data_IF_549015549613
#
_entry.id   IF_549015549613
#
_cell.length_a   1.000
_cell.length_b   1.000
_cell.length_c   1.000
_cell.angle_alpha   90.00
_cell.angle_beta   90.00
_cell.angle_gamma   90.00
#
_symmetry.space_group_name_H-M   'P 1'
#
loop_
_entity.id
_entity.type
_entity.pdbx_description
1 polymer ?
#
# COMPACT_ATOMS: atom_id res chain seq x y z
N UNK A 1 15.52 90.72 9.83
CA UNK A 1 16.50 89.78 10.32
C UNK A 1 16.17 88.33 10.72
N UNK A 2 16.16 87.60 9.94
CA UNK A 2 15.83 85.91 10.19
C UNK A 2 16.44 85.31 11.26
N UNK A 3 16.29 83.82 11.84
CA UNK A 3 15.42 83.28 11.45
C UNK A 3 14.47 82.20 11.80
N UNK A 4 13.55 81.86 11.27
CA UNK A 4 12.86 80.62 11.20
C UNK A 4 13.87 79.38 12.18
N UNK A 5 13.03 78.47 12.84
CA UNK A 5 13.66 77.15 13.69
C UNK A 5 12.72 76.72 12.97
N UNK A 6 13.14 75.03 12.70
CA UNK A 6 12.09 74.31 12.13
C UNK A 6 12.44 72.94 13.15
N UNK A 7 11.34 72.67 13.62
CA UNK A 7 11.09 72.01 13.98
C UNK A 7 11.18 70.13 13.56
N UNK A 8 12.05 69.28 13.61
CA UNK A 8 12.28 68.03 12.67
C UNK A 8 11.99 67.06 14.10
N UNK A 9 10.27 66.65 13.92
CA UNK A 9 10.03 65.50 14.51
C UNK A 9 10.62 63.89 13.84
N UNK A 10 11.67 63.24 14.65
CA UNK A 10 11.98 62.25 14.25
C UNK A 10 10.89 60.89 14.56
N UNK A 11 10.15 60.51 13.50
CA UNK A 11 9.49 59.50 13.74
C UNK A 11 10.49 58.13 13.94
N UNK A 12 10.78 57.65 14.82
CA UNK A 12 11.54 56.27 15.39
C UNK A 12 9.93 55.18 15.14
N UNK A 13 10.47 54.59 13.70
CA UNK A 13 9.26 53.44 13.52
C UNK A 13 9.94 52.12 14.59
N UNK A 14 9.68 51.78 15.55
CA UNK A 14 10.50 51.05 15.92
C UNK A 14 9.47 49.57 15.46
N UNK A 15 10.36 48.55 14.74
CA UNK A 15 10.08 47.77 14.09
C UNK A 15 9.91 46.57 15.03
N UNK A 16 8.01 46.12 14.81
CA UNK A 16 7.69 45.14 15.53
C UNK A 16 8.02 43.99 15.17
N UNK A 17 9.66 43.51 16.12
CA UNK A 17 10.09 42.02 16.11
C UNK A 17 8.87 40.96 16.23
N UNK A 18 7.98 40.73 15.50
CA UNK A 18 7.02 39.82 15.48
C UNK A 18 8.41 38.25 15.83
N UNK A 19 8.29 38.39 16.71
CA UNK A 19 8.65 36.57 17.44
C UNK A 19 7.60 35.56 16.95
N UNK A 20 7.59 34.60 15.73
CA UNK A 20 7.15 33.89 15.08
C UNK A 20 7.29 32.61 16.27
N UNK A 21 7.10 32.24 17.53
CA UNK A 21 7.14 31.20 18.14
C UNK A 21 6.61 30.16 17.02
N UNK A 22 7.89 28.94 16.37
CA UNK A 22 7.17 27.86 15.78
C UNK A 22 6.88 26.82 16.98
N UNK A 23 5.71 26.51 17.02
CA UNK A 23 5.51 25.50 18.13
C UNK A 23 5.88 24.30 17.83
N UNK A 24 6.95 24.08 18.51
CA UNK A 24 8.04 22.92 18.04
C UNK A 24 7.31 21.58 18.53
N UNK A 25 6.68 21.00 18.21
CA UNK A 25 5.92 19.41 18.57
C UNK A 25 6.78 18.72 19.68
N UNK A 26 6.49 18.52 20.69
CA UNK A 26 6.92 17.88 21.89
C UNK A 26 6.96 16.28 21.03
N UNK A 27 7.57 16.15 20.06
CA UNK A 27 7.82 14.46 19.69
C UNK A 27 8.82 14.41 19.21
N UNK A 28 9.71 12.95 19.31
CA UNK A 28 10.95 13.10 18.90
C UNK A 28 10.80 11.48 18.07
N UNK A 29 11.39 11.39 17.00
CA UNK A 29 11.51 9.89 16.50
C UNK A 29 12.41 8.84 16.85
N UNK A 30 12.16 7.78 17.36
CA UNK A 30 13.23 6.75 17.77
C UNK A 30 13.01 5.50 17.48
N UNK A 31 13.99 4.68 17.52
CA UNK A 31 14.19 3.12 16.58
C UNK A 31 14.03 2.13 18.13
N UNK A 32 12.92 1.25 17.36
CA UNK A 32 12.21 0.41 18.69
C UNK A 32 12.81 -1.23 17.43
N UNK A 33 13.38 -2.02 18.78
CA UNK A 33 13.87 -3.41 17.76
C UNK A 33 12.40 -3.89 17.80
N UNK A 34 12.11 -4.63 16.21
CA UNK A 34 11.02 -5.53 16.25
C UNK A 34 11.17 -6.76 17.07
N UNK A 35 10.40 -7.81 17.45
CA UNK A 35 10.18 -9.27 18.36
C UNK A 35 9.83 -9.51 16.74
N UNK A 36 8.49 -8.88 16.49
CA UNK A 36 7.80 -10.58 15.11
C UNK A 36 7.21 -9.84 14.54
N UNK A 37 7.14 -9.62 13.41
CA UNK A 37 6.23 -9.72 11.76
C UNK A 37 5.59 -10.37 11.55
N UNK A 38 4.02 -10.65 11.69
CA UNK A 38 2.61 -11.61 11.10
C UNK A 38 2.11 -10.92 10.11
N UNK A 39 2.35 -11.66 9.03
CA UNK A 39 1.30 -10.73 7.65
C UNK A 39 -0.26 -11.34 8.08
N UNK A 40 -0.67 -10.38 7.84
CA UNK A 40 -2.61 -10.37 7.51
C UNK A 40 -2.98 -10.37 6.40
N UNK A 41 -3.51 -11.42 6.12
CA UNK A 41 -4.10 -11.87 4.65
C UNK A 41 -5.22 -11.81 4.21
N UNK A 42 -5.52 -10.45 3.40
CA UNK A 42 -7.18 -10.50 2.86
C UNK A 42 -7.56 -11.72 1.32
N UNK A 43 -8.53 -12.27 1.61
CA UNK A 43 -8.82 -13.04 0.90
C UNK A 43 -9.81 -11.76 -0.49
N UNK A 44 -9.36 -12.09 -1.58
CA UNK A 44 -10.09 -11.21 -2.84
C UNK A 44 -10.90 -12.47 -4.01
N UNK A 45 -11.75 -12.13 -4.70
CA UNK A 45 -12.60 -12.96 -5.66
C UNK A 45 -12.65 -12.12 -6.30
N UNK A 46 -11.67 -12.80 -7.69
CA UNK A 46 -11.67 -12.23 -9.11
C UNK A 46 -11.86 -13.30 -9.80
N UNK A 47 -12.81 -12.91 -10.93
CA UNK A 47 -13.12 -13.77 -12.05
C UNK A 47 -12.12 -14.39 -13.02
N UNK A 48 -12.01 -14.86 -13.31
CA UNK A 48 -10.32 -15.38 -14.80
C UNK A 48 -11.06 -16.22 -15.59
N UNK A 49 -11.55 -15.50 -17.25
CA UNK A 49 -11.96 -16.18 -18.04
C UNK A 49 -11.08 -17.56 -18.23
N UNK A 50 -11.61 -18.55 -17.93
CA UNK A 50 -10.61 -19.73 -18.29
C UNK A 50 -11.72 -20.84 -19.39
N UNK A 51 -10.57 -21.37 -20.94
CA UNK A 51 -11.36 -22.04 -21.88
C UNK A 51 -11.27 -23.42 -21.17
N UNK A 52 -12.92 -23.61 -21.18
CA UNK A 52 -13.14 -25.17 -20.48
C UNK A 52 -13.48 -25.65 -21.90
N UNK A 53 -13.13 -27.14 -22.18
CA UNK A 53 -13.34 -27.80 -23.06
C UNK A 53 -13.57 -28.89 -22.56
N UNK A 54 -14.88 -29.48 -23.36
CA UNK A 54 -15.53 -30.60 -23.26
C UNK A 54 -14.48 -32.18 -23.59
N UNK A 55 -14.57 -32.51 -22.41
CA UNK A 55 -13.57 -34.26 -22.96
C UNK A 55 -14.66 -34.66 -24.06
N UNK A 56 -14.42 -34.53 -25.41
CA UNK A 56 -15.45 -35.21 -26.47
C UNK A 56 -14.92 -36.82 -26.07
N UNK A 57 -15.91 -37.73 -26.10
CA UNK A 57 -15.65 -39.08 -25.73
C UNK A 57 -14.73 -39.53 -26.89
N UNK A 58 -13.79 -40.91 -26.30
CA UNK A 58 -12.59 -41.62 -26.71
C UNK A 58 -12.85 -41.70 -28.02
N UNK A 59 -13.87 -42.10 -28.55
CA UNK A 59 -14.81 -42.02 -30.01
C UNK A 59 -14.39 -40.86 -31.11
N UNK A 60 -14.73 -40.34 -30.77
CA UNK A 60 -14.68 -38.59 -31.24
C UNK A 60 -12.99 -38.48 -31.54
N UNK A 61 -12.12 -38.61 -30.48
CA UNK A 61 -10.84 -38.11 -30.69
C UNK A 61 -10.07 -39.21 -32.06
N UNK A 62 -10.42 -40.56 -31.96
CA UNK A 62 -10.30 -41.43 -32.42
C UNK A 62 -10.75 -40.80 -34.72
N UNK A 63 -12.04 -41.02 -34.30
CA UNK A 63 -13.06 -40.38 -35.97
C UNK A 63 -12.15 -39.14 -36.47
N UNK A 64 -11.57 -38.14 -35.07
CA UNK A 64 -11.03 -36.98 -36.05
C UNK A 64 -9.47 -37.05 -36.66
N UNK A 65 -8.83 -38.41 -36.02
CA UNK A 65 -7.54 -38.01 -36.71
C UNK A 65 -7.37 -38.85 -37.70
N UNK A 66 -8.58 -39.94 -38.45
CA UNK A 66 -8.77 -40.26 -39.34
C UNK A 66 -9.08 -39.71 -40.75
N UNK A 67 -9.94 -38.49 -40.57
CA UNK A 67 -10.74 -37.42 -41.20
C UNK A 67 -10.04 -36.78 -41.50
N UNK A 68 -8.99 -36.11 -41.09
CA UNK A 68 -7.97 -34.89 -41.38
C UNK A 68 -7.24 -35.54 -42.54
N UNK A 69 -7.17 -37.07 -43.31
CA UNK A 69 -6.38 -37.35 -44.28
C UNK A 69 -6.62 -37.29 -45.33
N UNK A 70 -8.49 -37.28 -45.26
CA UNK A 70 -9.44 -37.77 -46.51
C UNK A 70 -10.04 -36.58 -47.13
N UNK A 71 -9.97 -35.02 -46.31
CA UNK A 71 -11.15 -34.26 -46.86
C UNK A 71 -10.02 -32.62 -46.33
N UNK A 72 -9.58 -31.81 -47.85
CA UNK A 72 -9.42 -30.20 -47.72
C UNK A 72 -10.68 -29.81 -47.47
N UNK A 73 -11.36 -30.12 -46.08
CA UNK A 73 -12.64 -28.66 -45.90
C UNK A 73 -12.75 -29.25 -44.36
N UNK A 74 -12.36 -28.88 -43.26
CA UNK A 74 -12.46 -28.82 -42.18
C UNK A 74 -13.39 -28.20 -41.13
N UNK A 75 -14.28 -27.51 -41.80
CA UNK A 75 -15.18 -27.18 -40.37
C UNK A 75 -15.44 -28.45 -39.22
N UNK A 76 -15.27 -27.98 -37.82
CA UNK A 76 -15.55 -28.72 -36.96
C UNK A 76 -14.87 -30.09 -36.65
N UNK A 77 -13.92 -29.84 -35.92
CA UNK A 77 -13.10 -30.84 -35.15
C UNK A 77 -12.33 -30.79 -34.64
N UNK A 78 -12.66 -28.97 -33.91
CA UNK A 78 -11.98 -28.46 -32.50
C UNK A 78 -13.18 -28.74 -31.41
N UNK A 79 -12.65 -29.57 -30.24
CA UNK A 79 -13.06 -30.04 -29.04
C UNK A 79 -13.98 -28.43 -29.09
N UNK A 80 -15.38 -28.48 -28.64
CA UNK A 80 -15.93 -27.63 -28.29
C UNK A 80 -15.61 -27.08 -27.15
N UNK A 81 -14.72 -25.72 -27.28
CA UNK A 81 -14.22 -25.16 -25.85
C UNK A 81 -14.74 -24.07 -26.02
N UNK A 82 -15.43 -23.34 -24.91
CA UNK A 82 -15.88 -22.04 -24.20
C UNK A 82 -15.14 -21.31 -23.17
N UNK A 83 -14.80 -20.12 -23.29
CA UNK A 83 -14.75 -19.16 -22.59
C UNK A 83 -15.73 -18.63 -21.13
N UNK A 84 -15.23 -19.65 -20.07
CA UNK A 84 -16.12 -19.24 -18.78
C UNK A 84 -15.82 -18.83 -17.68
N UNK A 85 -16.16 -17.60 -17.23
CA UNK A 85 -15.46 -17.07 -15.87
C UNK A 85 -15.70 -18.09 -14.68
N UNK A 86 -14.82 -18.35 -14.43
CA UNK A 86 -13.89 -18.98 -13.24
C UNK A 86 -14.02 -18.04 -12.32
N UNK A 87 -14.52 -18.50 -11.01
CA UNK A 87 -14.21 -17.65 -9.49
C UNK A 87 -12.96 -18.07 -9.01
N UNK A 88 -12.04 -17.50 -8.48
CA UNK A 88 -10.71 -17.85 -8.03
C UNK A 88 -10.75 -16.83 -6.34
N UNK A 89 -10.23 -17.53 -5.64
CA UNK A 89 -10.09 -17.22 -4.18
C UNK A 89 -8.62 -16.47 -4.35
N UNK A 90 -7.80 -15.53 -3.65
CA UNK A 90 -6.82 -14.81 -3.85
C UNK A 90 -6.65 -14.39 -2.25
N UNK A 91 -5.55 -14.84 -2.33
CA UNK A 91 -4.87 -14.40 -0.55
C UNK A 91 -3.72 -13.13 -0.89
N UNK A 92 -3.73 -12.26 -0.20
CA UNK A 92 -2.87 -11.13 -0.50
C UNK A 92 -2.23 -10.31 1.39
N UNK A 93 -1.14 -10.05 1.55
CA UNK A 93 -1.15 -9.83 2.70
C UNK A 93 -1.39 -8.36 2.80
N UNK A 94 -2.36 -7.11 3.31
CA UNK A 94 -2.43 -6.15 3.11
C UNK A 94 -2.28 -5.59 4.58
N UNK A 95 -1.83 -6.14 5.59
CA UNK A 95 -0.93 -5.33 6.74
C UNK A 95 -0.34 -6.38 7.94
N UNK A 96 0.75 -5.73 8.22
CA UNK A 96 1.49 -6.73 9.29
C UNK A 96 1.21 -6.07 10.81
N UNK A 97 1.47 -6.71 11.37
CA UNK A 97 1.07 -7.34 12.66
C UNK A 97 2.33 -7.32 13.49
N UNK A 98 2.81 -6.00 14.04
CA UNK A 98 4.61 -6.13 14.21
C UNK A 98 4.04 -6.13 15.68
N UNK A 99 4.90 -6.82 16.44
CA UNK A 99 5.45 -6.76 17.91
C UNK A 99 6.99 -6.12 17.93
N UNK A 100 6.52 -4.85 18.86
CA UNK A 100 8.06 -3.81 19.18
C UNK A 100 8.22 -4.16 20.59
N UNK A 101 9.53 -3.59 21.02
CA UNK A 101 9.60 -3.61 22.43
C UNK A 101 10.74 -1.97 22.25
N UNK A 102 10.07 -1.33 22.86
CA UNK A 102 10.63 0.28 23.34
C UNK A 102 10.97 0.45 24.99
N UNK A 103 11.61 0.50 25.31
CA UNK A 103 12.54 0.78 27.17
C UNK A 103 12.07 -0.04 27.61
N UNK A 104 11.94 -1.45 27.18
CA UNK A 104 11.70 -2.77 27.94
C UNK A 104 10.23 -2.99 27.91
N UNK A 105 9.40 -2.19 27.58
CA UNK A 105 8.01 -2.66 27.40
C UNK A 105 7.47 -2.89 25.89
N UNK A 106 6.72 -3.85 25.82
CA UNK A 106 6.31 -4.37 24.52
C UNK A 106 4.32 -4.06 24.05
N UNK A 107 5.21 -3.82 22.70
CA UNK A 107 3.56 -2.91 21.99
C UNK A 107 3.76 -4.13 20.49
N UNK A 108 2.56 -3.75 20.19
CA UNK A 108 1.82 -3.86 19.03
C UNK A 108 1.51 -3.11 18.42
N UNK A 109 1.51 -3.25 17.06
CA UNK A 109 0.90 -2.34 16.09
C UNK A 109 0.87 -2.84 14.81
N UNK A 110 -0.31 -2.25 13.89
CA UNK A 110 -0.42 -2.71 12.54
C UNK A 110 -0.12 -2.06 11.03
N UNK A 111 0.61 -2.11 10.67
CA UNK A 111 1.18 -1.43 9.80
C UNK A 111 0.91 -2.00 8.36
N UNK A 112 0.88 -0.75 7.12
CA UNK A 112 0.23 -1.31 5.88
C UNK A 112 1.83 -2.01 5.01
N UNK A 113 2.92 -1.63 5.77
CA UNK A 113 4.05 -2.40 4.99
C UNK A 113 5.09 -3.02 5.98
N UNK A 114 5.72 -3.27 6.05
CA UNK A 114 6.78 -4.60 6.80
C UNK A 114 8.15 -3.42 6.80
N UNK A 115 7.87 -3.35 8.50
CA UNK A 115 9.24 -2.82 9.01
C UNK A 115 10.76 -3.46 8.93
N UNK A 116 10.20 -4.49 8.91
CA UNK A 116 11.73 -4.69 9.13
C UNK A 116 12.13 -5.31 10.59
N UNK A 117 13.28 -5.49 10.58
CA UNK A 117 14.27 -5.80 11.64
C UNK A 117 14.01 -4.06 12.82
N UNK A 118 13.84 -3.21 12.16
CA UNK A 118 13.99 -1.54 13.27
C UNK A 118 13.03 -0.55 12.88
N UNK A 119 12.00 -0.25 13.56
CA UNK A 119 11.04 0.29 13.49
C UNK A 119 10.93 1.34 14.17
N UNK A 120 10.80 2.54 13.04
CA UNK A 120 10.77 3.93 13.32
C UNK A 120 9.25 4.35 14.37
N UNK A 121 9.46 4.83 15.51
CA UNK A 121 8.22 5.24 16.59
C UNK A 121 8.34 6.68 16.63
N UNK A 122 7.08 7.42 16.83
CA UNK A 122 7.03 8.82 17.12
C UNK A 122 6.14 8.77 18.66
N UNK A 123 7.61 9.27 19.06
CA UNK A 123 7.11 9.15 20.52
C UNK A 123 6.85 11.02 21.67
N UNK A 124 5.88 11.01 21.93
CA UNK A 124 5.38 12.34 22.57
C UNK A 124 5.87 12.16 24.00
N UNK A 125 6.56 13.43 24.47
CA UNK A 125 6.79 13.30 25.71
C UNK A 125 5.90 14.36 26.40
N UNK A 126 5.50 14.52 27.87
CA UNK A 126 4.48 15.37 28.56
C UNK A 126 5.78 15.17 29.73
N UNK A 127 6.22 16.80 30.05
CA UNK A 127 6.68 16.67 31.38
C UNK A 127 5.64 16.82 32.32
N UNK A 128 6.65 16.48 33.72
CA UNK A 128 5.63 16.47 34.87
C UNK A 128 5.40 17.86 35.48
N UNK A 129 4.42 18.39 36.37
CA UNK A 129 4.14 19.21 36.89
C UNK A 129 5.40 19.32 38.05
#
# INVERSE_FOLDING_TARGET
MLPLVALLLSSVAGGVSAETVIQRENVSYEYAHVLRVTPVYQTLTATSMETQCDEGSRLSRIVGSVRSVLKRDSTTGGTNCRSVPVQREFKRPFAYDVDYTYRGAKYRSRLSEDPGHLLRIRVSVMPVP
#
